data_IF_461793075643
#
_entry.id   IF_461793075643
#
_cell.length_a   1.000
_cell.length_b   1.000
_cell.length_c   1.000
_cell.angle_alpha   90.00
_cell.angle_beta   90.00
_cell.angle_gamma   90.00
#
_symmetry.space_group_name_H-M   'P 1'
#
loop_
_entity.id
_entity.type
_entity.pdbx_description
1 polymer ?
2 non-polymer ?
3 non-polymer ?
4 non-polymer ?
5 non-polymer ?
6 water ?
#
# COMPACT_ATOMS: atom_id res chain seq x y z
N UNK A 14 18.89 6.02 -14.75
CA UNK A 14 17.56 6.25 -14.19
C UNK A 14 16.89 4.94 -13.82
N UNK A 15 15.80 5.04 -13.06
CA UNK A 15 15.09 3.86 -12.60
C UNK A 15 14.43 3.14 -13.76
N UNK A 16 14.56 1.82 -13.78
CA UNK A 16 13.93 0.98 -14.79
C UNK A 16 12.70 0.33 -14.14
N UNK A 17 11.49 0.62 -14.60
CA UNK A 17 10.29 0.06 -13.96
C UNK A 17 10.25 -1.45 -14.11
N UNK A 18 9.97 -2.17 -13.03
CA UNK A 18 9.81 -3.63 -13.12
C UNK A 18 8.61 -3.98 -13.98
N UNK A 19 8.51 -5.23 -14.43
CA UNK A 19 7.33 -5.64 -15.20
C UNK A 19 6.06 -5.52 -14.38
N UNK A 20 4.95 -5.36 -15.10
CA UNK A 20 3.66 -5.18 -14.43
C UNK A 20 3.16 -6.50 -13.85
N UNK A 21 2.56 -6.42 -12.67
CA UNK A 21 1.95 -7.59 -12.04
C UNK A 21 0.60 -7.88 -12.70
N UNK A 22 0.05 -9.07 -12.49
CA UNK A 22 -1.24 -9.40 -13.11
C UNK A 22 -2.36 -8.50 -12.62
N UNK A 23 -3.24 -8.12 -13.55
CA UNK A 23 -4.44 -7.36 -13.24
C UNK A 23 -5.64 -8.21 -13.67
N UNK A 24 -6.59 -8.38 -12.76
CA UNK A 24 -7.78 -9.18 -13.02
C UNK A 24 -9.02 -8.29 -13.00
N UNK A 25 -9.91 -8.53 -13.97
CA UNK A 25 -11.18 -7.82 -14.08
C UNK A 25 -12.29 -8.85 -13.99
N UNK A 26 -12.63 -9.29 -12.79
CA UNK A 26 -13.61 -10.39 -12.65
C UNK A 26 -15.01 -9.95 -13.07
N UNK A 27 -15.74 -10.88 -13.67
CA UNK A 27 -17.13 -10.65 -13.98
C UNK A 27 -17.95 -10.62 -12.69
N UNK A 28 -19.23 -10.27 -12.82
CA UNK A 28 -20.10 -10.26 -11.65
C UNK A 28 -20.25 -11.65 -11.04
N UNK A 29 -20.13 -12.70 -11.86
CA UNK A 29 -20.18 -14.06 -11.33
C UNK A 29 -18.91 -14.39 -10.56
N UNK A 30 -17.74 -14.04 -11.13
CA UNK A 30 -16.47 -14.27 -10.46
C UNK A 30 -16.29 -13.36 -9.24
N UNK A 31 -16.95 -12.21 -9.21
CA UNK A 31 -16.88 -11.27 -8.11
C UNK A 31 -17.78 -11.66 -6.95
N UNK A 32 -18.42 -12.83 -7.01
CA UNK A 32 -19.39 -13.20 -5.98
C UNK A 32 -18.72 -13.49 -4.65
N UNK A 33 -17.57 -14.17 -4.67
CA UNK A 33 -16.86 -14.55 -3.44
C UNK A 33 -15.39 -14.24 -3.60
N UNK A 34 -14.79 -13.43 -2.72
CA UNK A 34 -13.38 -13.08 -2.84
C UNK A 34 -12.44 -14.27 -2.65
N UNK A 35 -12.66 -15.06 -1.60
CA UNK A 35 -11.75 -16.17 -1.32
C UNK A 35 -11.77 -17.21 -2.43
N UNK A 36 -12.95 -17.43 -3.04
CA UNK A 36 -13.02 -18.36 -4.17
C UNK A 36 -12.27 -17.79 -5.38
N UNK A 37 -12.39 -16.48 -5.61
CA UNK A 37 -11.69 -15.88 -6.74
C UNK A 37 -10.19 -15.85 -6.52
N UNK A 38 -9.74 -15.52 -5.31
CA UNK A 38 -8.32 -15.49 -5.02
C UNK A 38 -7.72 -16.88 -5.13
N UNK A 39 -8.47 -17.90 -4.70
CA UNK A 39 -7.99 -19.27 -4.84
C UNK A 39 -7.86 -19.70 -6.28
N UNK A 40 -8.70 -19.16 -7.16
CA UNK A 40 -8.64 -19.51 -8.58
C UNK A 40 -7.49 -18.81 -9.30
N UNK A 41 -7.24 -17.54 -8.96
CA UNK A 41 -6.13 -16.81 -9.57
C UNK A 41 -4.79 -17.19 -8.96
N UNK A 42 -4.79 -18.00 -7.90
CA UNK A 42 -3.55 -18.31 -7.18
C UNK A 42 -2.44 -18.89 -8.06
N UNK A 43 -2.68 -19.85 -8.97
CA UNK A 43 -1.57 -20.39 -9.76
C UNK A 43 -0.74 -19.34 -10.48
N UNK A 44 -1.35 -18.24 -10.90
CA UNK A 44 -0.60 -17.15 -11.53
C UNK A 44 -0.14 -16.12 -10.50
N UNK A 45 -1.05 -15.67 -9.64
CA UNK A 45 -0.75 -14.53 -8.78
C UNK A 45 0.31 -14.86 -7.73
N UNK A 46 0.37 -16.11 -7.27
CA UNK A 46 1.40 -16.46 -6.28
C UNK A 46 2.78 -16.50 -6.91
N UNK A 47 2.87 -16.60 -8.24
CA UNK A 47 4.15 -16.54 -8.93
C UNK A 47 4.64 -15.11 -9.14
N UNK A 48 3.80 -14.11 -8.86
CA UNK A 48 4.20 -12.71 -8.93
C UNK A 48 4.17 -12.00 -7.59
N UNK A 49 3.67 -12.67 -6.54
CA UNK A 49 3.61 -12.06 -5.22
C UNK A 49 2.44 -11.15 -4.97
N UNK A 50 2.22 -10.18 -5.86
CA UNK A 50 1.09 -9.27 -5.75
C UNK A 50 0.28 -9.33 -7.04
N UNK A 51 -0.99 -8.95 -6.92
CA UNK A 51 -1.85 -8.82 -8.08
C UNK A 51 -2.86 -7.73 -7.81
N UNK A 52 -3.41 -7.17 -8.89
CA UNK A 52 -4.41 -6.12 -8.81
C UNK A 52 -5.75 -6.65 -9.29
N UNK A 53 -6.82 -6.26 -8.60
CA UNK A 53 -8.17 -6.72 -8.91
C UNK A 53 -9.05 -5.50 -9.11
N UNK A 54 -9.63 -5.37 -10.30
CA UNK A 54 -10.54 -4.27 -10.60
C UNK A 54 -11.97 -4.76 -10.48
N UNK A 55 -12.76 -4.25 -9.53
CA UNK A 55 -14.15 -4.67 -9.41
C UNK A 55 -14.95 -4.26 -10.62
N UNK A 56 -16.16 -4.81 -10.80
CA UNK A 56 -17.02 -4.35 -11.90
C UNK A 56 -17.27 -2.86 -11.82
N UNK A 57 -17.62 -2.28 -12.97
CA UNK A 57 -17.70 -0.82 -13.08
C UNK A 57 -18.73 -0.25 -12.12
N UNK A 58 -19.84 -0.96 -11.91
CA UNK A 58 -20.93 -0.46 -11.08
C UNK A 58 -20.76 -0.76 -9.60
N UNK A 59 -19.66 -1.41 -9.20
CA UNK A 59 -19.38 -1.66 -7.79
C UNK A 59 -18.62 -0.46 -7.24
N UNK A 60 -19.35 0.49 -6.65
CA UNK A 60 -18.77 1.72 -6.13
C UNK A 60 -19.25 1.93 -4.70
N UNK A 61 -18.47 1.48 -3.72
CA UNK A 61 -18.88 1.66 -2.33
C UNK A 61 -18.72 3.11 -1.90
N UNK A 62 -19.57 3.60 -1.01
CA UNK A 62 -19.42 4.97 -0.52
C UNK A 62 -18.34 5.06 0.56
N UNK A 63 -17.79 6.26 0.71
CA UNK A 63 -16.81 6.53 1.74
C UNK A 63 -17.53 6.82 3.05
N UNK A 64 -17.30 5.98 4.06
CA UNK A 64 -18.09 6.01 5.29
C UNK A 64 -17.29 6.45 6.51
N UNK A 65 -16.13 7.08 6.32
CA UNK A 65 -15.36 7.57 7.45
C UNK A 65 -16.00 8.83 8.01
N UNK A 66 -15.82 9.04 9.31
CA UNK A 66 -16.29 10.26 9.98
C UNK A 66 -15.35 11.40 9.61
N UNK A 67 -15.64 12.04 8.47
CA UNK A 67 -14.75 13.07 7.94
C UNK A 67 -14.73 14.30 8.85
N UNK A 68 -15.84 14.59 9.53
CA UNK A 68 -15.92 15.81 10.33
C UNK A 68 -14.90 15.79 11.47
N UNK A 69 -14.68 14.63 12.08
CA UNK A 69 -13.81 14.52 13.25
C UNK A 69 -12.50 13.81 12.95
N UNK A 70 -12.25 13.46 11.68
CA UNK A 70 -11.03 12.75 11.30
C UNK A 70 -9.82 13.63 11.53
N UNK A 71 -9.03 13.30 12.55
CA UNK A 71 -7.81 14.04 12.87
C UNK A 71 -6.71 13.06 13.20
N UNK A 72 -5.48 13.41 12.83
CA UNK A 72 -4.35 12.50 13.02
C UNK A 72 -3.06 13.28 12.95
N UNK A 73 -2.02 12.72 13.57
CA UNK A 73 -0.66 13.25 13.46
C UNK A 73 0.19 12.27 12.66
N UNK A 74 0.53 12.57 11.42
CA UNK A 74 1.25 11.60 10.61
C UNK A 74 2.71 11.47 11.02
N UNK A 75 3.32 10.37 10.60
CA UNK A 75 4.72 10.13 10.89
C UNK A 75 5.60 10.84 9.87
N UNK A 76 6.76 11.29 10.33
CA UNK A 76 7.74 11.96 9.48
C UNK A 76 8.60 10.93 8.78
N UNK A 77 8.78 11.09 7.47
CA UNK A 77 9.55 10.14 6.67
C UNK A 77 10.65 10.89 5.92
N UNK A 78 11.90 10.63 6.29
CA UNK A 78 13.06 11.17 5.57
C UNK A 78 13.50 10.11 4.56
N UNK A 79 13.33 10.42 3.27
CA UNK A 79 13.52 9.43 2.21
C UNK A 79 14.94 8.86 2.19
N UNK A 80 15.95 9.67 2.50
CA UNK A 80 17.34 9.24 2.39
C UNK A 80 18.00 9.01 3.75
N UNK A 81 17.21 8.58 4.75
CA UNK A 81 17.76 8.44 6.10
C UNK A 81 18.79 7.31 6.17
N UNK A 82 18.65 6.27 5.35
CA UNK A 82 19.62 5.19 5.36
C UNK A 82 20.92 5.60 4.67
N UNK A 83 20.83 6.28 3.53
CA UNK A 83 22.03 6.75 2.85
C UNK A 83 22.74 7.82 3.65
N UNK A 84 22.00 8.59 4.46
CA UNK A 84 22.59 9.63 5.29
C UNK A 84 23.40 9.06 6.45
N UNK A 85 23.31 7.76 6.71
CA UNK A 85 24.13 7.16 7.77
C UNK A 85 25.62 7.23 7.43
N UNK A 86 25.95 7.05 6.15
CA UNK A 86 27.34 7.09 5.71
C UNK A 86 27.54 8.16 4.64
N UNK A 101 2.88 17.78 13.55
CA UNK A 101 1.72 18.56 13.14
C UNK A 101 0.47 17.70 13.00
N UNK A 102 -0.62 18.17 13.59
CA UNK A 102 -1.90 17.48 13.51
C UNK A 102 -2.72 18.02 12.34
N UNK A 103 -3.30 17.10 11.58
CA UNK A 103 -4.07 17.45 10.40
C UNK A 103 -5.48 16.88 10.51
N UNK A 104 -6.39 17.51 9.76
CA UNK A 104 -7.61 16.86 9.34
C UNK A 104 -7.40 16.26 7.96
N UNK A 105 -8.42 15.56 7.47
CA UNK A 105 -8.34 15.01 6.11
C UNK A 105 -8.19 16.13 5.09
N UNK A 106 -8.93 17.22 5.27
CA UNK A 106 -8.83 18.36 4.36
C UNK A 106 -7.48 19.06 4.47
N UNK A 107 -7.05 19.37 5.70
CA UNK A 107 -5.79 20.10 5.86
C UNK A 107 -4.60 19.26 5.43
N UNK A 108 -4.67 17.94 5.59
CA UNK A 108 -3.61 17.08 5.07
C UNK A 108 -3.61 17.08 3.54
N UNK A 109 -4.81 17.03 2.93
CA UNK A 109 -4.89 17.08 1.49
C UNK A 109 -4.37 18.39 0.92
N UNK A 110 -4.65 19.50 1.62
CA UNK A 110 -4.12 20.79 1.19
C UNK A 110 -2.60 20.81 1.23
N UNK A 111 -2.03 20.28 2.31
CA UNK A 111 -0.57 20.19 2.40
C UNK A 111 -0.01 19.26 1.34
N UNK A 112 -0.67 18.12 1.12
CA UNK A 112 -0.17 17.12 0.18
C UNK A 112 -0.17 17.66 -1.25
N UNK A 113 -1.29 18.27 -1.67
CA UNK A 113 -1.36 18.82 -3.01
C UNK A 113 -0.38 19.98 -3.19
N UNK A 114 -0.23 20.83 -2.17
CA UNK A 114 0.71 21.94 -2.27
C UNK A 114 2.14 21.44 -2.38
N UNK A 115 2.49 20.39 -1.64
CA UNK A 115 3.84 19.85 -1.72
C UNK A 115 4.14 19.33 -3.12
N UNK A 116 3.23 18.55 -3.69
CA UNK A 116 3.49 17.91 -4.97
C UNK A 116 3.50 18.93 -6.11
N UNK A 117 2.53 19.85 -6.12
CA UNK A 117 2.49 20.85 -7.18
C UNK A 117 3.70 21.78 -7.11
N UNK A 118 4.20 22.07 -5.90
CA UNK A 118 5.40 22.90 -5.78
C UNK A 118 6.65 22.12 -6.17
N UNK A 119 6.70 20.83 -5.85
CA UNK A 119 7.90 20.05 -6.15
C UNK A 119 8.08 19.87 -7.66
N UNK A 120 7.00 19.54 -8.38
CA UNK A 120 7.08 19.29 -9.81
C UNK A 120 6.71 20.50 -10.66
N UNK A 121 6.30 21.61 -10.03
CA UNK A 121 5.99 22.85 -10.73
C UNK A 121 4.90 22.65 -11.79
N UNK A 122 3.87 21.88 -11.43
CA UNK A 122 2.75 21.61 -12.32
C UNK A 122 1.59 21.08 -11.49
N UNK A 123 0.37 21.11 -12.03
CA UNK A 123 -0.76 20.53 -11.29
C UNK A 123 -0.52 19.07 -10.93
N UNK A 124 -1.10 18.66 -9.81
CA UNK A 124 -0.78 17.34 -9.24
C UNK A 124 -1.23 16.22 -10.18
N UNK A 125 -2.38 16.40 -10.84
CA UNK A 125 -2.90 15.37 -11.72
C UNK A 125 -2.18 15.29 -13.06
N UNK A 126 -1.28 16.23 -13.34
CA UNK A 126 -0.53 16.24 -14.59
C UNK A 126 0.85 15.59 -14.46
N UNK A 127 1.30 15.28 -13.26
CA UNK A 127 2.62 14.68 -13.05
C UNK A 127 2.56 13.22 -13.47
N UNK A 128 3.37 12.78 -14.43
CA UNK A 128 3.33 11.37 -14.85
C UNK A 128 3.74 10.45 -13.70
N UNK A 129 3.07 9.29 -13.63
CA UNK A 129 3.39 8.32 -12.60
C UNK A 129 4.82 7.82 -12.72
N UNK A 130 5.33 7.72 -13.95
CA UNK A 130 6.72 7.28 -14.14
C UNK A 130 7.71 8.31 -13.60
N UNK A 131 7.35 9.59 -13.62
CA UNK A 131 8.26 10.62 -13.13
C UNK A 131 8.34 10.60 -11.60
N UNK A 132 7.20 10.50 -10.93
CA UNK A 132 7.20 10.38 -9.48
C UNK A 132 7.98 9.15 -9.05
N UNK A 133 7.79 8.04 -9.77
CA UNK A 133 8.52 6.81 -9.46
C UNK A 133 10.02 7.01 -9.65
N UNK A 134 10.42 7.60 -10.77
CA UNK A 134 11.83 7.84 -11.02
C UNK A 134 12.43 8.79 -10.00
N UNK A 135 11.68 9.83 -9.62
CA UNK A 135 12.19 10.80 -8.67
C UNK A 135 12.22 10.23 -7.25
N UNK A 136 11.26 9.37 -6.90
CA UNK A 136 11.24 8.79 -5.55
C UNK A 136 12.51 8.00 -5.28
N UNK A 137 12.89 7.11 -6.19
CA UNK A 137 14.06 6.28 -5.96
C UNK A 137 15.37 7.06 -6.11
N UNK A 138 15.36 8.17 -6.83
CA UNK A 138 16.53 9.04 -6.85
C UNK A 138 16.71 9.72 -5.49
N UNK A 139 15.62 10.20 -4.90
CA UNK A 139 15.70 10.88 -3.61
C UNK A 139 16.08 9.94 -2.49
N UNK A 140 15.73 8.65 -2.61
CA UNK A 140 16.03 7.69 -1.56
C UNK A 140 17.53 7.51 -1.40
N UNK A 141 18.26 7.52 -2.52
CA UNK A 141 19.70 7.33 -2.52
C UNK A 141 20.47 8.64 -2.67
N UNK A 142 19.79 9.79 -2.62
CA UNK A 142 20.44 11.07 -2.79
C UNK A 142 20.93 11.62 -1.45
N UNK A 143 22.21 12.00 -1.40
CA UNK A 143 22.77 12.68 -0.24
C UNK A 143 22.81 14.19 -0.43
N UNK A 144 22.63 14.68 -1.65
CA UNK A 144 22.66 16.13 -1.90
C UNK A 144 21.33 16.80 -1.58
N UNK A 145 20.23 16.05 -1.58
CA UNK A 145 18.90 16.61 -1.38
C UNK A 145 18.18 15.78 -0.33
N UNK A 146 17.72 16.44 0.73
CA UNK A 146 17.01 15.78 1.82
C UNK A 146 15.54 16.16 1.73
N UNK A 147 14.73 15.25 1.19
CA UNK A 147 13.29 15.45 1.06
C UNK A 147 12.59 14.74 2.20
N UNK A 148 11.68 15.44 2.86
CA UNK A 148 10.95 14.93 4.02
C UNK A 148 9.45 15.06 3.76
N UNK A 149 8.72 13.97 3.95
CA UNK A 149 7.29 13.93 3.76
C UNK A 149 6.63 13.37 5.03
N UNK A 150 5.30 13.30 5.00
CA UNK A 150 4.53 12.81 6.13
C UNK A 150 3.54 11.75 5.65
N UNK A 151 3.30 10.76 6.50
CA UNK A 151 2.44 9.63 6.15
C UNK A 151 1.49 9.36 7.32
N UNK A 152 0.19 9.47 7.06
CA UNK A 152 -0.79 9.07 8.04
C UNK A 152 -1.02 7.58 8.01
N UNK A 153 -0.12 6.81 8.64
CA UNK A 153 -0.09 5.37 8.49
C UNK A 153 -0.51 4.60 9.72
N UNK A 154 -0.68 5.26 10.87
CA UNK A 154 -1.04 4.60 12.12
C UNK A 154 -2.45 5.01 12.51
N UNK A 155 -3.42 4.58 11.70
CA UNK A 155 -4.82 4.94 11.88
C UNK A 155 -5.64 3.65 11.83
N UNK A 156 -6.17 3.23 12.98
CA UNK A 156 -7.06 2.09 13.03
C UNK A 156 -8.46 2.49 12.56
N UNK A 157 -9.17 1.52 11.98
CA UNK A 157 -10.55 1.76 11.57
C UNK A 157 -11.50 1.93 12.76
N UNK A 158 -11.04 1.64 13.97
CA UNK A 158 -11.86 1.86 15.16
C UNK A 158 -11.86 3.32 15.61
N UNK A 159 -10.92 4.13 15.12
CA UNK A 159 -10.84 5.52 15.55
C UNK A 159 -11.98 6.34 14.97
N UNK A 160 -12.09 6.41 13.65
CA UNK A 160 -13.10 7.21 12.98
C UNK A 160 -13.96 6.39 12.04
N UNK A 161 -14.01 5.07 12.22
CA UNK A 161 -14.78 4.22 11.36
C UNK A 161 -14.01 3.76 10.13
N UNK A 162 -14.49 2.69 9.52
CA UNK A 162 -13.88 2.17 8.32
C UNK A 162 -14.29 3.00 7.10
N UNK A 163 -13.47 2.92 6.05
CA UNK A 163 -13.83 3.56 4.80
C UNK A 163 -15.05 2.94 4.16
N UNK A 164 -15.31 1.65 4.44
CA UNK A 164 -16.49 0.91 4.02
C UNK A 164 -17.62 1.12 5.01
N UNK A 165 -18.87 1.10 4.53
CA UNK A 165 -20.00 1.11 5.47
C UNK A 165 -20.07 -0.21 6.23
N UNK A 166 -20.41 -0.11 7.51
CA UNK A 166 -20.54 -1.29 8.37
C UNK A 166 -21.85 -1.19 9.13
N UNK A 167 -22.42 -2.35 9.46
CA UNK A 167 -23.69 -2.41 10.19
C UNK A 167 -23.41 -2.66 11.67
N UNK A 168 -22.82 -1.64 12.31
CA UNK A 168 -22.52 -1.69 13.73
C UNK A 168 -23.27 -0.62 14.53
N UNK A 169 -24.10 0.19 13.87
CA UNK A 169 -24.94 1.15 14.54
C UNK A 169 -24.33 2.53 14.73
N UNK A 170 -23.01 2.66 14.62
CA UNK A 170 -22.35 3.93 14.88
C UNK A 170 -22.52 4.94 13.75
N UNK A 171 -23.08 4.53 12.62
CA UNK A 171 -23.27 5.44 11.49
C UNK A 171 -24.44 4.97 10.65
N UNK A 172 -25.14 5.92 10.05
CA UNK A 172 -26.32 5.60 9.25
C UNK A 172 -25.92 4.89 7.97
N UNK A 173 -26.74 3.93 7.55
CA UNK A 173 -26.52 3.16 6.33
C UNK A 173 -27.72 3.37 5.42
N UNK A 174 -27.48 3.97 4.26
CA UNK A 174 -28.53 4.14 3.28
C UNK A 174 -28.88 2.80 2.66
N UNK A 175 -30.11 2.63 2.15
CA UNK A 175 -30.50 1.35 1.54
C UNK A 175 -29.60 0.94 0.39
N UNK A 176 -29.20 1.89 -0.47
CA UNK A 176 -28.32 1.57 -1.58
C UNK A 176 -26.89 1.27 -1.13
N UNK A 177 -26.56 1.52 0.14
CA UNK A 177 -25.23 1.24 0.67
C UNK A 177 -25.17 -0.08 1.43
N UNK A 178 -26.31 -0.73 1.68
CA UNK A 178 -26.32 -1.94 2.49
C UNK A 178 -25.58 -3.09 1.81
N UNK A 179 -25.63 -3.16 0.48
CA UNK A 179 -24.94 -4.23 -0.22
C UNK A 179 -23.43 -4.14 -0.02
N UNK A 180 -22.89 -2.93 0.14
CA UNK A 180 -21.47 -2.77 0.40
C UNK A 180 -21.12 -3.07 1.85
N UNK A 181 -22.05 -2.83 2.77
CA UNK A 181 -21.84 -3.22 4.16
C UNK A 181 -21.87 -4.73 4.34
N UNK A 182 -22.52 -5.45 3.42
CA UNK A 182 -22.62 -6.91 3.49
C UNK A 182 -21.72 -7.60 2.47
N UNK A 183 -21.03 -6.84 1.61
CA UNK A 183 -20.22 -7.44 0.57
C UNK A 183 -19.03 -8.19 1.16
N UNK A 184 -18.69 -9.31 0.54
CA UNK A 184 -17.48 -10.04 0.94
C UNK A 184 -16.21 -9.30 0.64
N UNK A 185 -16.25 -8.34 -0.29
CA UNK A 185 -15.08 -7.52 -0.60
C UNK A 185 -14.93 -6.34 0.34
N UNK A 186 -15.94 -6.06 1.16
CA UNK A 186 -15.76 -5.17 2.30
C UNK A 186 -14.70 -5.75 3.21
N UNK A 187 -13.60 -5.01 3.42
CA UNK A 187 -12.48 -5.53 4.20
C UNK A 187 -12.88 -5.86 5.63
N UNK A 188 -13.97 -5.30 6.14
CA UNK A 188 -14.44 -5.66 7.46
C UNK A 188 -15.09 -7.05 7.50
N UNK A 189 -15.39 -7.62 6.32
CA UNK A 189 -16.03 -8.93 6.24
C UNK A 189 -15.06 -10.01 5.77
N UNK A 190 -13.76 -9.73 5.72
CA UNK A 190 -12.79 -10.74 5.36
C UNK A 190 -12.48 -11.63 6.57
N UNK A 191 -12.28 -12.93 6.37
CA UNK A 191 -11.95 -13.80 7.50
C UNK A 191 -10.55 -13.52 8.01
N UNK A 192 -10.43 -13.31 9.32
CA UNK A 192 -9.17 -12.94 9.95
C UNK A 192 -8.72 -13.94 11.00
N UNK A 193 -9.54 -14.93 11.34
CA UNK A 193 -9.20 -15.89 12.39
C UNK A 193 -8.49 -17.10 11.78
N UNK A 194 -7.26 -17.35 12.24
CA UNK A 194 -6.48 -18.48 11.77
C UNK A 194 -6.70 -19.68 12.68
N UNK A 195 -6.70 -20.87 12.09
CA UNK A 195 -6.92 -22.08 12.86
C UNK A 195 -5.71 -22.38 13.74
N UNK A 196 -5.98 -22.74 15.00
CA UNK A 196 -4.92 -23.03 15.95
C UNK A 196 -5.46 -23.98 17.01
N UNK A 197 -4.54 -24.63 17.71
CA UNK A 197 -4.91 -25.56 18.77
C UNK A 197 -5.08 -24.83 20.10
N UNK A 209 -8.99 -8.57 15.01
CA UNK A 209 -8.28 -7.64 14.14
C UNK A 209 -9.24 -6.89 13.22
N UNK A 210 -8.97 -5.60 13.03
CA UNK A 210 -9.80 -4.76 12.17
C UNK A 210 -8.91 -4.10 11.14
N UNK A 211 -9.48 -3.62 10.03
CA UNK A 211 -8.66 -2.97 9.01
C UNK A 211 -7.98 -1.72 9.52
N UNK A 212 -6.88 -1.36 8.86
CA UNK A 212 -6.12 -0.16 9.16
C UNK A 212 -6.20 0.79 7.97
N UNK A 213 -5.99 2.08 8.24
CA UNK A 213 -6.14 3.13 7.25
C UNK A 213 -4.80 3.81 6.97
N UNK A 214 -4.64 4.29 5.74
CA UNK A 214 -3.42 4.96 5.30
C UNK A 214 -3.80 6.20 4.51
N UNK A 215 -3.46 7.37 5.05
CA UNK A 215 -3.66 8.64 4.35
C UNK A 215 -2.30 9.06 3.80
N UNK A 216 -2.15 8.96 2.48
CA UNK A 216 -0.86 9.17 1.86
C UNK A 216 -0.72 10.52 1.19
N UNK A 217 0.54 10.89 0.94
CA UNK A 217 0.91 12.03 0.12
C UNK A 217 2.02 11.59 -0.83
N UNK A 218 2.41 12.49 -1.72
CA UNK A 218 3.49 12.18 -2.66
C UNK A 218 4.77 11.84 -1.90
N UNK A 219 5.37 10.70 -2.24
CA UNK A 219 6.63 10.15 -1.76
C UNK A 219 6.48 9.44 -0.41
N UNK A 220 5.34 9.51 0.26
CA UNK A 220 5.14 8.68 1.44
C UNK A 220 5.17 7.21 1.02
N UNK A 221 5.80 6.37 1.84
CA UNK A 221 6.19 5.05 1.38
C UNK A 221 6.15 4.04 2.51
N UNK A 222 6.20 2.77 2.13
CA UNK A 222 6.36 1.65 3.04
C UNK A 222 7.43 0.71 2.47
N UNK A 223 8.35 0.28 3.32
CA UNK A 223 9.51 -0.46 2.85
C UNK A 223 9.21 -1.96 2.79
N UNK A 224 10.20 -2.73 2.33
CA UNK A 224 10.01 -4.15 2.08
C UNK A 224 9.68 -4.90 3.37
N UNK A 225 8.64 -5.73 3.32
CA UNK A 225 8.23 -6.51 4.47
C UNK A 225 7.30 -7.62 4.03
N UNK A 226 7.12 -8.60 4.93
CA UNK A 226 6.08 -9.60 4.80
C UNK A 226 5.17 -9.48 6.03
N UNK A 227 4.02 -10.14 5.96
CA UNK A 227 3.03 -10.02 7.02
C UNK A 227 3.34 -10.99 8.16
N UNK A 228 2.77 -10.68 9.33
CA UNK A 228 2.84 -11.61 10.45
C UNK A 228 2.19 -12.93 10.07
N UNK A 229 2.83 -14.02 10.49
CA UNK A 229 2.38 -15.39 10.20
C UNK A 229 2.30 -15.66 8.70
N UNK A 230 3.06 -14.91 7.90
CA UNK A 230 3.06 -15.03 6.44
C UNK A 230 1.64 -14.92 5.87
N UNK A 231 0.86 -14.03 6.47
CA UNK A 231 -0.56 -13.94 6.12
C UNK A 231 -0.76 -13.27 4.77
N UNK A 232 -1.90 -13.59 4.16
CA UNK A 232 -2.41 -12.79 3.06
C UNK A 232 -2.67 -11.36 3.53
N UNK A 233 -2.77 -10.44 2.56
CA UNK A 233 -3.26 -9.10 2.85
C UNK A 233 -4.02 -8.60 1.64
N UNK A 234 -5.08 -7.85 1.89
CA UNK A 234 -5.87 -7.24 0.83
C UNK A 234 -5.94 -5.74 1.11
N UNK A 235 -5.82 -4.94 0.06
CA UNK A 235 -5.68 -3.50 0.17
C UNK A 235 -6.63 -2.82 -0.82
N UNK A 236 -7.35 -1.82 -0.34
CA UNK A 236 -8.32 -1.10 -1.17
C UNK A 236 -8.02 0.38 -1.11
N UNK A 237 -7.92 1.02 -2.27
CA UNK A 237 -7.73 2.46 -2.37
C UNK A 237 -9.09 3.12 -2.52
N UNK A 238 -9.56 3.78 -1.47
CA UNK A 238 -10.89 4.37 -1.49
C UNK A 238 -10.95 5.53 -2.49
N UNK A 239 -9.97 6.43 -2.44
CA UNK A 239 -9.94 7.56 -3.37
C UNK A 239 -8.54 8.15 -3.37
N UNK A 240 -8.29 9.02 -4.35
CA UNK A 240 -7.06 9.78 -4.43
C UNK A 240 -6.16 9.28 -5.55
N UNK A 241 -4.94 9.83 -5.55
CA UNK A 241 -3.96 9.48 -6.56
C UNK A 241 -3.44 8.06 -6.32
N UNK A 242 -2.86 7.43 -7.34
CA UNK A 242 -2.53 6.00 -7.23
C UNK A 242 -1.50 5.71 -6.15
N UNK A 243 -1.49 4.45 -5.73
CA UNK A 243 -0.47 3.90 -4.85
C UNK A 243 0.38 2.93 -5.68
N UNK A 244 1.67 3.20 -5.77
CA UNK A 244 2.57 2.37 -6.57
C UNK A 244 3.11 1.23 -5.72
N UNK A 245 3.04 0.01 -6.24
CA UNK A 245 3.40 -1.20 -5.52
C UNK A 245 4.58 -1.90 -6.17
N UNK A 246 5.34 -2.63 -5.34
CA UNK A 246 6.34 -3.57 -5.81
C UNK A 246 6.18 -4.87 -5.04
N UNK A 247 6.24 -5.99 -5.75
CA UNK A 247 6.00 -7.28 -5.14
C UNK A 247 7.02 -8.31 -5.59
N UNK A 248 7.32 -9.23 -4.68
CA UNK A 248 8.24 -10.33 -4.94
C UNK A 248 7.54 -11.65 -4.61
N UNK A 249 7.54 -12.63 -5.52
CA UNK A 249 6.86 -13.90 -5.23
C UNK A 249 7.52 -14.64 -4.08
N UNK A 250 6.73 -15.48 -3.41
CA UNK A 250 7.20 -16.15 -2.20
C UNK A 250 8.35 -17.11 -2.50
N UNK A 251 8.42 -17.65 -3.72
CA UNK A 251 9.51 -18.58 -4.01
C UNK A 251 10.85 -17.88 -4.09
N UNK A 252 10.88 -16.55 -4.12
CA UNK A 252 12.12 -15.79 -4.11
C UNK A 252 12.35 -15.06 -2.79
N UNK A 253 11.62 -15.45 -1.73
CA UNK A 253 11.75 -14.76 -0.46
C UNK A 253 13.16 -14.87 0.10
N UNK A 254 13.75 -16.06 0.05
CA UNK A 254 15.12 -16.22 0.54
C UNK A 254 16.11 -15.46 -0.32
N UNK A 255 15.85 -15.33 -1.62
CA UNK A 255 16.73 -14.54 -2.48
C UNK A 255 16.73 -13.08 -2.07
N UNK A 256 15.56 -12.53 -1.76
CA UNK A 256 15.48 -11.14 -1.32
C UNK A 256 16.18 -10.95 0.02
N UNK A 257 15.94 -11.85 0.97
CA UNK A 257 16.59 -11.74 2.28
C UNK A 257 18.10 -11.89 2.16
N UNK A 258 18.58 -12.66 1.18
CA UNK A 258 20.01 -12.78 0.97
C UNK A 258 20.60 -11.47 0.44
N UNK A 259 19.92 -10.84 -0.52
CA UNK A 259 20.38 -9.55 -1.03
C UNK A 259 20.37 -8.51 0.07
N UNK A 260 19.35 -8.54 0.93
CA UNK A 260 19.33 -7.66 2.09
C UNK A 260 20.54 -7.92 3.00
N UNK A 261 20.86 -9.20 3.24
CA UNK A 261 21.99 -9.52 4.10
C UNK A 261 23.30 -9.01 3.51
N UNK A 262 23.39 -8.88 2.19
CA UNK A 262 24.63 -8.44 1.56
C UNK A 262 24.74 -6.92 1.53
N UNK A 263 23.64 -6.21 1.26
CA UNK A 263 23.70 -4.80 0.94
C UNK A 263 23.08 -3.87 1.97
N UNK A 264 22.21 -4.38 2.85
CA UNK A 264 21.66 -3.53 3.89
C UNK A 264 22.77 -3.08 4.83
N UNK A 265 22.61 -1.93 5.50
CA UNK A 265 23.66 -1.44 6.40
C UNK A 265 24.04 -2.47 7.44
N UNK A 266 25.36 -2.63 7.65
CA UNK A 266 25.86 -3.63 8.59
C UNK A 266 25.37 -3.38 10.00
N UNK A 267 25.11 -2.12 10.35
CA UNK A 267 24.65 -1.80 11.69
C UNK A 267 23.32 -2.45 12.02
N UNK A 268 22.51 -2.73 10.99
CA UNK A 268 21.22 -3.38 11.17
C UNK A 268 21.21 -4.81 10.67
N UNK A 269 22.40 -5.38 10.40
CA UNK A 269 22.46 -6.72 9.80
C UNK A 269 22.03 -7.79 10.79
N UNK A 270 22.42 -7.66 12.06
CA UNK A 270 22.11 -8.66 13.07
C UNK A 270 20.74 -8.46 13.70
N UNK A 271 19.94 -7.53 13.18
CA UNK A 271 18.63 -7.28 13.76
C UNK A 271 17.63 -8.34 13.33
N UNK A 272 16.68 -8.69 14.20
CA UNK A 272 15.62 -9.61 13.80
C UNK A 272 14.78 -9.04 12.66
N UNK A 273 14.08 -9.94 11.97
CA UNK A 273 13.33 -9.55 10.77
C UNK A 273 12.26 -8.51 11.09
N UNK A 274 11.58 -8.66 12.24
CA UNK A 274 10.51 -7.73 12.59
C UNK A 274 11.05 -6.31 12.78
N UNK A 275 12.26 -6.18 13.32
CA UNK A 275 12.87 -4.86 13.48
C UNK A 275 13.59 -4.39 12.22
N UNK A 276 14.26 -5.31 11.52
CA UNK A 276 14.95 -4.93 10.29
C UNK A 276 13.96 -4.41 9.25
N UNK A 277 12.77 -5.02 9.18
CA UNK A 277 11.76 -4.61 8.20
C UNK A 277 11.14 -3.26 8.50
N UNK A 278 11.54 -2.60 9.60
CA UNK A 278 11.18 -1.20 9.80
C UNK A 278 12.01 -0.28 8.92
N UNK A 279 13.16 -0.73 8.43
CA UNK A 279 14.06 0.09 7.63
C UNK A 279 14.64 -0.71 6.47
N UNK A 280 13.83 -1.60 5.88
CA UNK A 280 14.28 -2.39 4.73
C UNK A 280 13.95 -1.66 3.43
N UNK A 281 14.66 -0.56 3.23
CA UNK A 281 14.49 0.27 2.03
C UNK A 281 15.54 -0.18 1.01
N UNK A 282 15.08 -0.58 -0.18
CA UNK A 282 15.98 -1.04 -1.21
C UNK A 282 15.35 -0.78 -2.59
N UNK A 283 16.16 -0.23 -3.49
CA UNK A 283 15.70 0.02 -4.85
C UNK A 283 15.33 -1.30 -5.53
N UNK A 284 14.18 -1.38 -6.18
CA UNK A 284 13.82 -2.64 -6.86
C UNK A 284 14.80 -3.08 -7.92
N UNK A 285 15.46 -2.13 -8.60
CA UNK A 285 16.46 -2.50 -9.60
C UNK A 285 17.64 -3.22 -8.97
N UNK A 286 17.98 -2.87 -7.72
CA UNK A 286 19.06 -3.56 -7.03
C UNK A 286 18.70 -5.04 -6.82
N UNK A 287 17.46 -5.31 -6.41
CA UNK A 287 17.01 -6.68 -6.28
C UNK A 287 16.98 -7.38 -7.65
N UNK A 288 16.53 -6.67 -8.69
CA UNK A 288 16.46 -7.26 -10.02
C UNK A 288 17.84 -7.56 -10.56
N UNK A 289 18.84 -6.73 -10.25
CA UNK A 289 20.20 -7.00 -10.69
C UNK A 289 20.75 -8.28 -10.07
N UNK A 290 20.33 -8.61 -8.85
CA UNK A 290 20.76 -9.82 -8.18
C UNK A 290 19.86 -11.02 -8.47
N UNK A 291 18.99 -10.92 -9.48
CA UNK A 291 18.18 -12.03 -9.92
C UNK A 291 16.87 -12.23 -9.18
N UNK A 292 16.45 -11.26 -8.37
CA UNK A 292 15.19 -11.35 -7.63
C UNK A 292 14.07 -10.87 -8.54
N UNK A 293 13.05 -11.68 -8.80
CA UNK A 293 11.92 -11.22 -9.62
C UNK A 293 11.10 -10.18 -8.87
N UNK A 294 10.85 -9.05 -9.51
CA UNK A 294 10.09 -7.95 -8.93
C UNK A 294 9.02 -7.53 -9.93
N UNK A 295 7.79 -7.33 -9.43
CA UNK A 295 6.68 -6.86 -10.23
C UNK A 295 6.12 -5.59 -9.63
N UNK A 296 5.60 -4.71 -10.48
CA UNK A 296 5.07 -3.43 -10.07
C UNK A 296 3.61 -3.29 -10.49
N UNK A 297 2.96 -2.27 -9.93
CA UNK A 297 1.63 -1.87 -10.37
C UNK A 297 1.31 -0.50 -9.80
N UNK A 298 0.44 0.22 -10.50
CA UNK A 298 -0.15 1.45 -10.01
C UNK A 298 -1.59 1.15 -9.60
N UNK A 299 -1.83 1.10 -8.30
CA UNK A 299 -3.17 0.84 -7.77
C UNK A 299 -3.96 2.15 -7.80
N UNK A 300 -4.99 2.20 -8.63
CA UNK A 300 -5.80 3.41 -8.74
C UNK A 300 -7.02 3.32 -7.84
N UNK A 301 -7.75 4.43 -7.74
CA UNK A 301 -8.91 4.51 -6.87
C UNK A 301 -9.95 3.46 -7.24
N UNK A 302 -10.46 2.76 -6.23
CA UNK A 302 -11.45 1.73 -6.44
C UNK A 302 -10.90 0.37 -6.81
N UNK A 303 -9.59 0.18 -6.73
CA UNK A 303 -8.97 -1.08 -7.13
C UNK A 303 -8.34 -1.77 -5.92
N UNK A 304 -8.36 -3.09 -5.94
CA UNK A 304 -7.80 -3.92 -4.88
C UNK A 304 -6.39 -4.38 -5.23
N UNK A 305 -5.57 -4.55 -4.20
CA UNK A 305 -4.27 -5.18 -4.32
C UNK A 305 -4.19 -6.29 -3.29
N UNK A 306 -3.89 -7.51 -3.74
CA UNK A 306 -3.77 -8.67 -2.87
C UNK A 306 -2.32 -9.09 -2.83
N UNK A 307 -1.78 -9.29 -1.63
CA UNK A 307 -0.46 -9.85 -1.44
C UNK A 307 -0.59 -11.28 -0.91
N UNK A 308 0.20 -12.17 -1.48
CA UNK A 308 0.11 -13.59 -1.17
C UNK A 308 1.06 -13.95 -0.03
N UNK A 309 0.90 -15.13 0.56
CA UNK A 309 1.72 -15.48 1.73
C UNK A 309 3.21 -15.40 1.45
N UNK A 310 3.91 -14.69 2.34
CA UNK A 310 5.36 -14.52 2.28
C UNK A 310 5.80 -13.81 0.99
N UNK A 311 4.94 -12.96 0.45
CA UNK A 311 5.30 -12.14 -0.72
C UNK A 311 5.78 -10.79 -0.21
N UNK A 312 7.09 -10.56 -0.29
CA UNK A 312 7.64 -9.27 0.08
C UNK A 312 7.06 -8.17 -0.80
N UNK A 313 6.71 -7.05 -0.18
CA UNK A 313 6.14 -5.95 -0.93
C UNK A 313 6.56 -4.62 -0.33
N UNK A 314 6.59 -3.60 -1.19
CA UNK A 314 6.91 -2.24 -0.81
C UNK A 314 6.26 -1.30 -1.81
N UNK A 315 6.32 -0.01 -1.52
CA UNK A 315 5.73 0.94 -2.43
C UNK A 315 5.70 2.35 -1.86
N UNK A 316 5.05 3.23 -2.62
CA UNK A 316 4.93 4.64 -2.27
C UNK A 316 3.66 5.19 -2.91
N UNK A 317 3.24 6.35 -2.44
CA UNK A 317 2.02 6.99 -2.91
C UNK A 317 2.35 8.09 -3.92
N UNK A 318 1.57 8.14 -5.01
CA UNK A 318 1.77 9.17 -6.02
C UNK A 318 1.30 10.53 -5.53
N UNK A 319 0.36 10.55 -4.60
CA UNK A 319 -0.15 11.81 -4.10
C UNK A 319 -1.16 11.58 -3.00
N UNK A 320 -1.98 12.60 -2.76
CA UNK A 320 -3.01 12.51 -1.73
C UNK A 320 -3.99 11.38 -2.02
N UNK A 321 -4.06 10.40 -1.14
CA UNK A 321 -4.96 9.28 -1.32
C UNK A 321 -5.36 8.70 0.03
N UNK A 322 -6.24 7.71 0.00
CA UNK A 322 -6.79 7.08 1.20
C UNK A 322 -6.94 5.59 0.94
N UNK A 323 -6.25 4.77 1.74
CA UNK A 323 -6.24 3.34 1.56
C UNK A 323 -6.68 2.63 2.83
N UNK A 324 -7.17 1.41 2.67
CA UNK A 324 -7.58 0.55 3.77
C UNK A 324 -7.03 -0.85 3.53
N UNK A 325 -6.49 -1.46 4.58
CA UNK A 325 -5.80 -2.73 4.46
C UNK A 325 -6.11 -3.62 5.65
N UNK A 326 -6.08 -4.93 5.41
CA UNK A 326 -6.27 -5.91 6.47
C UNK A 326 -5.65 -7.23 6.02
N UNK A 327 -5.13 -7.99 6.97
CA UNK A 327 -4.63 -9.32 6.71
C UNK A 327 -5.76 -10.32 6.90
N UNK A 328 -5.87 -11.28 5.98
CA UNK A 328 -6.95 -12.26 6.03
C UNK A 328 -6.38 -13.67 5.91
N UNK A 329 -7.20 -14.64 6.30
CA UNK A 329 -6.79 -16.04 6.34
C UNK A 329 -7.63 -16.84 5.36
N UNK A 330 -7.06 -17.94 4.87
CA UNK A 330 -7.77 -18.84 3.97
C UNK A 330 -7.86 -20.24 4.56
X LIG B 1 2.20 -1.56 9.07
X LIG B 1 5.46 -7.06 9.82
X LIG B 1 5.07 -6.05 12.05
X LIG B 1 2.60 -2.07 5.64
X LIG B 1 1.90 -2.07 4.40
X LIG B 1 0.90 -0.31 2.94
X LIG B 1 0.54 -1.34 2.09
X LIG B 1 5.15 1.65 6.90
X LIG B 1 6.45 2.14 6.65
X LIG B 1 7.51 1.23 6.60
X LIG B 1 7.24 -0.12 6.79
X LIG B 1 5.93 -0.57 7.03
X LIG B 1 4.83 0.31 7.10
X LIG B 1 3.37 -0.19 7.37
X LIG B 1 2.28 -3.08 9.43
X LIG B 1 3.68 -3.74 9.21
X LIG B 1 4.58 -6.04 9.08
X LIG B 1 4.95 -7.31 11.21
X LIG B 1 4.56 -4.81 11.30
X LIG B 1 2.72 -0.78 6.11
X LIG B 1 1.60 -0.71 4.11
X LIG B 1 0.57 1.17 2.64
X LIG B 1 0.86 -2.69 2.42
X LIG B 1 3.87 -5.04 9.96
X LIG B 1 2.11 0.11 5.17
X LIG B 1 1.51 -3.07 3.52
X LIG B 1 3.41 -1.11 8.44
X LIG B 1 1.20 2.03 3.28
X LIG B 1 -0.29 1.37 1.77
X LIG B 1 3.88 2.84 6.94
X LIG C 1 1.96 -5.19 4.11
X LIG D 1 6.64 -15.39 10.97
X LIG D 1 6.36 -16.57 11.72
X LIG D 1 6.37 -14.17 11.85
X LIG D 1 4.96 -14.04 12.04
X LIG E 1 -2.15 2.47 -14.33
X LIG E 1 -2.89 1.32 -14.73
X LIG E 1 -0.71 2.36 -14.83
X LIG E 1 -0.70 2.30 -16.26
X LIG F 1 12.63 19.79 -0.01
X LIG F 1 11.60 18.92 -0.47
X LIG F 1 13.94 19.44 -0.73
X LIG F 1 13.78 19.63 -2.13
X LIG G 1 -0.28 13.92 -20.02
X LIG G 1 -0.74 15.27 -20.21
X LIG G 1 -0.18 13.63 -18.52
X LIG G 1 0.70 14.59 -17.92
X LIG H 1 0.54 -19.63 4.46
X LIG H 1 0.25 -18.59 5.40
X LIG H 1 -0.73 -20.44 4.21
X LIG H 1 -1.80 -19.55 3.88
X LIG I 1 11.06 6.09 6.63
X LIG I 1 11.03 6.87 7.78
X LIG I 1 11.55 7.00 5.49
X LIG I 1 12.90 6.85 5.25
X LIG I 1 10.68 6.61 4.28
X LIG I 1 10.83 7.63 3.33
#
# INVERSE_FOLDING_TARGET
HNMAGVGPGGYAAEFVPPPECPVFEPSWEEFTDPLSFIGRIRPLAEKTGICKIRPPKDWQPPFACEVKSFRFTPRVQRLNELEAMTRVRPREAFGFEQAVREYTLQSFGEMADNFKSDYFNMPVHMVPTELVEKEFWRLVSSIEEDVIVEYGADISSKDFGSGFPVKDGRRKILPEEEEYALSGWNLNNMPVLEQSVLAHINVDISGMKVPWLYVGMCFSSFCWHIEDHWSYSINYLHWGEPKTWYGVPSHAAEQLEEVMRELAPELFESQPDLLHQLVTIMNPNVLMEHGVPVYRTNQCAGEFVVTFPRAYHSGFNQGYNFAEAVNFCT
DNY C10 C15 C17 C21 C22 C24 C28 C02 C03 C04 C05 C06 C07 C08 C11 C12 C14 C16 C18 C19 C23 C25 C29 N13 N20 N30 O09 O26 O27 CL1
MN MN
EDO C1 O1 C2 O2
EDO C1 O1 C2 O2
EDO C1 O1 C2 O2
EDO C1 O1 C2 O2
EDO C1 O1 C2 O2
GOL C1 O1 C2 O2 C3 O3
#
